data_IF_528994071396
#
_entry.id   IF_528994071396
#
_cell.length_a   1.000
_cell.length_b   1.000
_cell.length_c   1.000
_cell.angle_alpha   90.00
_cell.angle_beta   90.00
_cell.angle_gamma   90.00
#
_symmetry.space_group_name_H-M   'P 1'
#
loop_
_entity.id
_entity.type
_entity.pdbx_description
1 polymer ?
#
# COMPACT_ATOMS: atom_id res chain seq x y z
N UNK A 1 -11.61 -76.26 14.78
CA UNK A 1 -11.70 -74.84 15.84
C UNK A 1 -10.93 -73.59 14.91
N UNK A 2 -12.42 -72.45 15.16
CA UNK A 2 -11.71 -71.24 13.74
C UNK A 2 -10.87 -70.09 14.12
N UNK A 3 -9.65 -70.29 13.60
CA UNK A 3 -8.96 -69.00 12.98
C UNK A 3 -9.27 -67.88 12.52
N UNK A 4 -10.07 -66.99 13.57
CA UNK A 4 -10.96 -65.64 13.01
C UNK A 4 -9.57 -64.73 13.24
N UNK A 5 -9.04 -64.07 12.30
CA UNK A 5 -8.64 -62.80 11.87
C UNK A 5 -8.81 -61.69 13.13
N UNK A 6 -7.73 -61.45 13.77
CA UNK A 6 -8.21 -59.67 14.60
C UNK A 6 -7.65 -59.14 13.97
N UNK A 7 -6.44 -59.15 12.93
CA UNK A 7 -5.57 -58.30 12.00
C UNK A 7 -5.87 -57.06 11.46
N UNK A 8 -7.33 -57.10 10.98
CA UNK A 8 -7.71 -56.41 9.81
C UNK A 8 -8.04 -55.08 10.32
N UNK A 9 -8.42 -54.79 11.40
CA UNK A 9 -9.18 -53.62 12.19
C UNK A 9 -8.02 -52.88 12.42
N UNK A 10 -6.87 -52.92 12.75
CA UNK A 10 -5.89 -52.53 13.15
C UNK A 10 -5.12 -51.86 11.61
N UNK A 11 -5.09 -52.45 10.65
CA UNK A 11 -5.00 -51.66 9.32
C UNK A 11 -5.61 -50.83 8.96
N UNK A 12 -6.75 -50.88 8.80
CA UNK A 12 -8.13 -49.87 8.24
C UNK A 12 -8.31 -48.79 9.26
N UNK A 13 -7.64 -48.91 10.43
CA UNK A 13 -7.43 -47.70 11.48
C UNK A 13 -6.23 -46.68 11.04
N UNK A 14 -5.32 -47.19 10.67
CA UNK A 14 -3.85 -47.03 10.64
C UNK A 14 -4.04 -46.32 9.20
N UNK A 15 -5.01 -46.70 8.46
CA UNK A 15 -5.10 -46.47 6.94
C UNK A 15 -6.14 -45.11 6.80
N UNK A 16 -6.73 -45.29 7.62
CA UNK A 16 -8.20 -44.43 8.01
C UNK A 16 -7.19 -42.54 8.88
N UNK A 17 -6.19 -42.99 9.82
CA UNK A 17 -5.53 -41.98 10.42
C UNK A 17 -4.11 -41.38 9.03
N UNK A 18 -3.65 -41.62 8.44
CA UNK A 18 -3.06 -41.98 7.56
C UNK A 18 -3.53 -40.06 6.42
N UNK A 19 -5.19 -40.79 5.97
CA UNK A 19 -5.77 -40.28 5.35
C UNK A 19 -6.63 -38.97 6.00
N UNK A 20 -7.00 -39.35 7.23
CA UNK A 20 -7.10 -38.20 8.08
C UNK A 20 -5.94 -36.58 8.09
N UNK A 21 -4.73 -37.59 8.28
CA UNK A 21 -3.63 -36.46 8.37
C UNK A 21 -2.73 -36.40 7.09
N UNK A 22 -3.04 -36.57 5.86
CA UNK A 22 -3.06 -35.82 4.78
C UNK A 22 -4.13 -35.21 4.26
N UNK A 23 -5.45 -34.86 4.44
CA UNK A 23 -6.74 -34.25 4.51
C UNK A 23 -5.94 -33.02 5.11
N UNK A 24 -6.05 -33.44 6.51
CA UNK A 24 -5.43 -31.90 7.97
C UNK A 24 -4.41 -31.02 6.90
N UNK A 25 -3.18 -32.08 6.43
CA UNK A 25 -1.96 -31.07 5.48
C UNK A 25 -2.49 -30.23 4.13
N UNK A 26 -3.27 -30.68 3.57
CA UNK A 26 -4.05 -30.75 2.00
C UNK A 26 -4.83 -29.21 2.72
N UNK A 27 -5.56 -28.97 3.77
CA UNK A 27 -6.25 -27.83 4.20
C UNK A 27 -5.68 -26.76 4.49
N UNK A 28 -4.62 -27.22 5.11
CA UNK A 28 -3.21 -26.26 5.63
C UNK A 28 -2.57 -25.57 4.80
N UNK A 29 -2.35 -26.30 3.58
CA UNK A 29 -2.10 -25.69 2.32
C UNK A 29 -2.73 -24.83 1.58
N UNK A 30 -3.86 -25.17 1.81
CA UNK A 30 -5.49 -24.38 0.77
C UNK A 30 -5.17 -23.21 1.81
N UNK A 31 -5.16 -23.03 3.49
CA UNK A 31 -5.59 -21.82 3.85
C UNK A 31 -4.40 -20.97 4.11
N UNK A 32 -3.19 -21.70 3.75
CA UNK A 32 -2.23 -20.51 3.67
C UNK A 32 -1.70 -20.22 1.98
N UNK A 33 -1.86 -20.80 1.26
CA UNK A 33 -2.31 -20.12 0.09
C UNK A 33 -3.32 -19.05 -0.37
N UNK A 34 -4.47 -19.28 0.16
CA UNK A 34 -5.34 -18.04 0.40
C UNK A 34 -5.02 -16.82 1.02
N UNK A 35 -4.65 -17.15 2.40
CA UNK A 35 -3.87 -16.46 3.38
C UNK A 35 -2.41 -15.38 2.30
N UNK A 36 -1.91 -15.73 1.48
CA UNK A 36 -0.52 -15.32 0.83
C UNK A 36 -1.77 -14.28 -0.52
N UNK A 37 -2.67 -15.21 -0.93
CA UNK A 37 -3.37 -14.21 -2.08
C UNK A 37 -4.29 -12.82 -1.31
N UNK A 38 -4.92 -12.91 -0.30
CA UNK A 38 -4.89 -12.09 0.48
C UNK A 38 -4.24 -11.05 0.88
N UNK A 39 -2.97 -11.45 1.05
CA UNK A 39 -1.70 -10.55 1.69
C UNK A 39 -1.26 -9.61 0.07
N UNK A 40 -1.24 -10.48 -0.83
CA UNK A 40 -0.77 -9.81 -2.09
C UNK A 40 -1.81 -9.03 -2.65
N UNK A 41 -3.46 -9.03 -2.67
CA UNK A 41 -4.41 -8.20 -2.96
C UNK A 41 -4.51 -6.60 -1.94
N UNK A 42 -4.23 -6.70 -0.91
CA UNK A 42 -3.79 -6.20 0.05
C UNK A 42 -2.84 -5.05 -0.11
N UNK A 43 -1.42 -5.61 -0.55
CA UNK A 43 0.00 -5.06 -1.15
C UNK A 43 -0.82 -4.23 -2.50
N UNK A 44 -1.26 -4.52 -3.29
CA UNK A 44 -1.84 -4.01 -4.65
C UNK A 44 -2.91 -2.94 -4.45
N UNK A 45 -3.37 -3.43 -3.50
CA UNK A 45 -4.84 -1.86 -3.04
C UNK A 45 -4.17 -0.98 -2.26
N UNK A 46 -2.95 -1.23 -1.33
CA UNK A 46 -1.81 0.00 -0.74
C UNK A 46 -1.09 0.63 -1.97
N UNK A 47 -0.80 -0.11 -2.86
CA UNK A 47 0.53 0.19 -4.24
C UNK A 47 -0.71 1.52 -4.53
N UNK A 48 -2.09 1.40 -5.56
CA UNK A 48 -2.71 1.96 -6.06
C UNK A 48 -3.48 3.21 -5.00
N UNK A 49 -3.84 2.96 -3.94
CA UNK A 49 -3.74 4.41 -2.94
C UNK A 49 -2.75 4.91 -2.82
N UNK A 50 -1.78 4.50 -2.56
CA UNK A 50 -0.22 5.52 -2.39
C UNK A 50 -0.45 6.02 -3.68
N UNK A 51 -0.68 5.74 -4.70
CA UNK A 51 -0.78 6.17 -6.52
C UNK A 51 -1.53 7.21 -6.09
N UNK A 52 -2.68 7.04 -5.79
CA UNK A 52 -3.85 8.15 -5.61
C UNK A 52 -3.93 8.93 -4.74
N UNK A 53 -3.92 8.74 -3.81
CA UNK A 53 -3.98 9.93 -2.80
C UNK A 53 -2.87 11.35 -2.94
N UNK A 54 -1.23 11.09 -4.11
CA UNK A 54 -0.79 12.12 -4.56
C UNK A 54 -0.78 11.96 -5.62
N UNK A 55 -1.93 11.99 -6.37
CA UNK A 55 -2.14 12.49 -7.71
C UNK A 55 -2.07 14.04 -8.30
N UNK A 56 -1.61 15.03 -8.88
CA UNK A 56 -1.30 16.18 -8.76
C UNK A 56 -2.46 16.59 -8.95
N UNK A 57 -3.40 16.31 -9.59
CA UNK A 57 -4.81 16.80 -10.04
C UNK A 57 -5.38 17.02 -8.76
N UNK A 58 -5.71 15.96 -7.88
CA UNK A 58 -6.21 15.93 -6.47
C UNK A 58 -5.49 17.13 -5.79
N UNK A 59 -4.06 17.11 -5.61
CA UNK A 59 -3.72 18.33 -4.40
C UNK A 59 -3.56 19.94 -5.48
N UNK A 60 -3.65 19.97 -6.53
CA UNK A 60 -3.74 21.15 -7.23
C UNK A 60 -5.65 21.21 -6.81
N UNK A 61 -6.54 20.43 -7.07
CA UNK A 61 -7.86 20.77 -6.56
C UNK A 61 -8.15 21.09 -5.20
N UNK A 62 -7.53 20.65 -4.09
CA UNK A 62 -7.57 21.00 -2.87
C UNK A 62 -6.84 22.11 -2.48
N UNK A 63 -5.85 22.46 -3.23
CA UNK A 63 -5.43 24.18 -2.90
C UNK A 63 -6.07 25.36 -3.88
N UNK A 64 -6.79 24.83 -4.84
CA UNK A 64 -7.81 26.23 -5.28
C UNK A 64 -8.30 26.84 -4.74
N UNK A 65 -8.80 25.61 -3.53
CA UNK A 65 -9.73 26.52 -2.18
C UNK A 65 -9.00 27.97 -1.62
N UNK A 66 -7.91 27.82 -1.58
CA UNK A 66 -7.10 29.09 -1.03
C UNK A 66 -6.15 30.20 -2.58
N UNK A 67 -6.31 31.33 -2.54
CA UNK A 67 -5.32 31.71 -3.26
C UNK A 67 -3.74 31.46 -3.36
N UNK A 68 -3.32 30.71 -4.17
CA UNK A 68 -1.97 30.78 -4.98
C UNK A 68 -1.11 31.32 -4.20
N UNK A 69 0.32 30.95 -3.88
CA UNK A 69 1.39 31.89 -3.13
C UNK A 69 0.95 32.09 -1.24
N UNK A 70 0.06 31.55 -1.05
CA UNK A 70 -0.45 31.89 0.56
C UNK A 70 0.29 30.25 1.11
N UNK A 71 0.26 30.57 2.26
CA UNK A 71 0.87 29.40 3.26
C UNK A 71 -0.10 28.46 3.54
N UNK A 72 -1.00 28.55 3.51
CA UNK A 72 -2.61 27.65 3.78
C UNK A 72 -2.59 26.94 2.21
N UNK A 73 -2.50 27.97 1.42
CA UNK A 73 -2.36 27.06 -0.15
C UNK A 73 -1.33 26.34 -0.24
N UNK A 74 -0.23 26.58 0.19
CA UNK A 74 0.64 25.62 0.27
C UNK A 74 1.41 24.27 1.09
N UNK A 75 0.04 24.51 2.01
CA UNK A 75 0.03 23.19 2.95
C UNK A 75 -1.02 22.49 2.75
N UNK A 76 -1.96 22.87 2.15
CA UNK A 76 -3.09 21.98 1.43
C UNK A 76 -2.40 21.54 0.15
N UNK A 77 -1.80 22.06 -0.73
CA UNK A 77 -1.26 21.16 -1.88
C UNK A 77 -0.20 20.41 -1.52
N UNK A 78 0.41 20.25 -0.29
CA UNK A 78 1.06 19.41 0.32
C UNK A 78 0.37 18.57 0.95
N UNK A 79 -0.72 18.30 1.49
CA UNK A 79 -1.74 17.71 2.13
C UNK A 79 -1.35 18.01 3.47
N UNK A 80 -0.29 18.65 3.99
CA UNK A 80 0.02 18.96 5.32
C UNK A 80 -0.95 19.72 6.20
N UNK A 81 -0.80 19.37 7.51
CA UNK A 81 -1.83 20.43 8.62
C UNK A 81 -0.76 21.43 9.04
N UNK A 82 -1.38 22.67 9.61
CA UNK A 82 -0.42 23.70 9.76
C UNK A 82 0.89 23.59 10.95
N UNK A 83 0.29 22.39 11.79
CA UNK A 83 1.19 21.83 13.21
C UNK A 83 2.47 21.28 12.22
N UNK A 84 2.69 20.45 11.17
CA UNK A 84 3.37 19.11 10.80
C UNK A 84 4.60 19.73 10.93
N UNK A 85 5.67 19.34 11.65
CA UNK A 85 7.04 19.26 11.26
C UNK A 85 7.81 19.53 9.96
N UNK A 86 8.57 20.49 9.70
CA UNK A 86 9.67 20.77 8.53
C UNK A 86 10.18 19.88 7.92
N UNK A 87 10.62 18.61 8.63
CA UNK A 87 11.07 17.69 8.63
C UNK A 87 10.37 16.41 7.63
N UNK A 88 9.21 16.07 8.52
CA UNK A 88 8.12 15.97 7.10
C UNK A 88 7.42 16.25 6.06
N UNK A 89 7.22 17.55 6.24
CA UNK A 89 6.88 18.10 4.98
C UNK A 89 8.21 18.36 4.02
N UNK A 90 9.36 17.88 4.53
CA UNK A 90 10.39 17.92 3.63
C UNK A 90 10.74 16.61 2.47
N UNK A 91 9.96 15.37 3.64
CA UNK A 91 9.93 14.07 2.97
C UNK A 91 8.93 13.76 2.32
N UNK A 92 7.55 14.33 2.41
CA UNK A 92 6.57 15.06 1.29
C UNK A 92 6.79 15.58 0.55
N UNK A 93 7.59 16.28 0.18
CA UNK A 93 8.35 17.08 -0.82
C UNK A 93 9.09 15.92 -1.46
N UNK A 94 10.12 15.57 -1.14
CA UNK A 94 11.25 14.62 -1.81
C UNK A 94 10.43 13.54 -2.00
N UNK A 95 9.36 13.04 -1.68
CA UNK A 95 9.01 11.58 -2.29
C UNK A 95 7.83 12.50 -3.55
N UNK A 96 7.22 13.36 -3.58
CA UNK A 96 6.85 14.06 -4.76
C UNK A 96 7.15 14.60 -5.81
N UNK A 97 8.69 14.83 -5.14
CA UNK A 97 9.57 15.26 -6.53
C UNK A 97 10.13 14.32 -7.36
N UNK A 98 10.10 12.93 -6.81
CA UNK A 98 10.62 11.91 -7.32
C UNK A 98 9.40 10.82 -8.41
N UNK A 99 8.25 11.13 -8.00
CA UNK A 99 7.20 10.75 -8.71
C UNK A 99 6.87 11.97 -9.97
N UNK A 100 6.64 13.19 -9.57
CA UNK A 100 6.60 14.00 -10.43
C UNK A 100 7.82 14.95 -11.58
N UNK A 101 9.30 14.30 -10.89
CA UNK A 101 10.34 14.88 -11.98
C UNK A 101 10.10 14.98 -13.32
N UNK A 102 9.97 15.62 -14.22
CA UNK A 102 9.98 15.21 -15.75
C UNK A 102 11.18 13.95 -15.74
N UNK A 103 11.93 14.14 -15.88
CA UNK A 103 12.84 13.13 -16.44
C UNK A 103 12.75 11.69 -15.96
N UNK A 104 11.34 11.49 -15.11
CA UNK A 104 10.56 10.08 -15.01
C UNK A 104 9.24 10.16 -15.53
N UNK A 105 8.75 11.17 -15.79
CA UNK A 105 7.83 11.34 -16.29
C UNK A 105 7.20 12.15 -17.19
N UNK A 106 7.69 11.38 -19.12
CA UNK A 106 8.32 11.98 -19.91
C UNK A 106 6.79 12.61 -20.72
N UNK A 107 5.55 12.49 -20.04
CA UNK A 107 3.98 12.96 -20.48
C UNK A 107 3.80 13.96 -19.11
N UNK A 108 3.13 15.23 -19.65
CA UNK A 108 2.44 15.97 -19.31
C UNK A 108 2.07 16.73 -18.16
N UNK A 109 3.56 16.85 -17.48
CA UNK A 109 3.15 17.06 -15.93
C UNK A 109 4.54 18.47 -15.91
N UNK A 110 5.42 19.10 -16.57
CA UNK A 110 5.90 20.46 -16.06
C UNK A 110 5.77 21.39 -14.91
N UNK A 111 4.40 21.42 -14.99
CA UNK A 111 3.73 22.03 -14.47
C UNK A 111 3.27 21.51 -12.32
N UNK A 112 3.40 20.28 -12.59
CA UNK A 112 3.77 19.28 -10.94
C UNK A 112 4.73 20.07 -10.26
N UNK A 113 6.18 19.66 -11.31
CA UNK A 113 7.34 20.04 -10.25
C UNK A 113 7.40 21.35 -10.20
N UNK A 114 6.80 22.18 -10.79
CA UNK A 114 6.90 23.77 -10.80
C UNK A 114 5.95 24.25 -9.73
N UNK A 115 4.85 23.47 -9.44
CA UNK A 115 3.51 23.85 -8.57
C UNK A 115 4.49 23.12 -6.61
N UNK A 116 4.94 22.12 -7.34
CA UNK A 116 5.67 21.48 -5.89
C UNK A 116 6.89 22.01 -5.27
N UNK A 117 7.34 22.81 -6.05
CA UNK A 117 8.49 23.35 -5.75
C UNK A 117 8.13 25.27 -5.01
N UNK A 118 7.33 25.36 -5.50
CA UNK A 118 6.55 26.70 -5.22
C UNK A 118 6.02 26.41 -3.78
N UNK A 119 5.51 25.56 -3.64
CA UNK A 119 4.48 25.22 -2.11
C UNK A 119 5.56 25.17 -1.53
N UNK A 120 6.81 24.09 -1.93
CA UNK A 120 7.94 24.01 -0.85
C UNK A 120 8.89 25.47 -0.16
N UNK A 121 8.59 26.04 -1.04
CA UNK A 121 9.81 27.43 -1.08
C UNK A 121 8.64 28.19 -0.02
N UNK A 122 7.45 28.29 0.09
CA UNK A 122 6.36 29.16 0.44
C UNK A 122 6.54 28.43 2.51
N UNK A 123 6.39 27.16 2.24
CA UNK A 123 6.27 26.88 3.77
C UNK A 123 7.32 26.71 3.86
N UNK A 124 9.24 26.59 3.46
CA UNK A 124 10.00 26.70 3.92
C UNK A 124 10.61 28.46 4.73
N UNK A 125 9.84 29.20 4.09
CA UNK A 125 9.81 31.00 4.72
C UNK A 125 9.42 31.38 5.51
N UNK A 126 8.06 30.69 6.23
CA UNK A 126 7.36 30.51 6.73
C UNK A 126 7.53 29.98 8.17
N UNK A 127 8.11 28.55 8.20
CA UNK A 127 8.96 27.86 9.33
C UNK A 127 10.22 27.83 9.28
#
# INVERSE_FOLDING_TARGET
MCSHFSDDDSFDERRIELEKKKQKKLEKQLRLKQKAELIQELQKIREHNTNCHHNFNLCLENSNKYPRGTLKWALEFLSAQADTDQEFLRKIYLERAQLWHPDKNNDKNHLAMQYLNEAWQIVKKNR
#
